data_IF_653212745030
#
_entry.id   IF_653212745030
#
_cell.length_a   1.000
_cell.length_b   1.000
_cell.length_c   1.000
_cell.angle_alpha   90.00
_cell.angle_beta   90.00
_cell.angle_gamma   90.00
#
_symmetry.space_group_name_H-M   'P 1'
#
loop_
_entity.id
_entity.type
_entity.pdbx_description
1 polymer ?
#
# COMPACT_ATOMS: atom_id res chain seq x y z
N UNK A 1 -4.60 60.19 18.94
CA UNK A 1 -3.41 59.90 18.98
C UNK A 1 -2.63 59.05 19.49
N UNK A 2 -1.89 58.42 19.26
CA UNK A 2 -2.07 57.50 17.86
C UNK A 2 -1.94 55.81 18.23
N UNK A 3 -2.70 55.32 17.82
CA UNK A 3 -1.95 54.27 16.34
C UNK A 3 -0.83 53.61 16.75
N UNK A 4 -0.75 52.43 16.43
CA UNK A 4 0.13 51.76 15.73
C UNK A 4 -0.69 50.86 14.75
N UNK A 5 -0.52 50.96 13.79
CA UNK A 5 -1.04 50.11 12.76
C UNK A 5 0.56 49.71 12.21
N UNK A 6 0.94 48.52 12.11
CA UNK A 6 2.04 47.99 11.17
C UNK A 6 1.45 47.77 9.87
N UNK A 7 1.71 48.56 8.81
CA UNK A 7 1.39 47.42 7.76
C UNK A 7 2.69 47.50 6.59
N UNK A 8 3.41 46.99 5.94
CA UNK A 8 4.35 46.73 4.85
C UNK A 8 5.63 47.46 5.29
N UNK A 9 6.98 46.16 4.75
CA UNK A 9 7.22 45.99 3.12
C UNK A 9 8.06 44.92 3.51
N UNK A 10 7.97 44.26 2.13
CA UNK A 10 8.76 43.64 1.27
C UNK A 10 10.10 42.53 2.32
N UNK A 11 10.09 41.31 2.13
CA UNK A 11 11.15 40.40 1.84
C UNK A 11 10.46 39.64 0.92
N UNK A 12 11.01 40.17 -0.98
CA UNK A 12 10.59 39.39 -1.79
C UNK A 12 12.57 38.35 -1.74
N UNK A 13 12.35 36.89 -1.51
CA UNK A 13 13.12 36.21 -1.70
C UNK A 13 12.68 34.75 -0.90
N UNK A 14 13.22 33.63 -1.67
CA UNK A 14 13.19 32.35 -1.37
C UNK A 14 12.10 31.34 -0.89
N UNK A 15 11.61 31.08 -1.25
CA UNK A 15 10.77 29.79 -0.91
C UNK A 15 9.96 29.15 -1.99
N UNK A 16 10.78 28.51 -3.20
CA UNK A 16 9.71 28.25 -4.49
C UNK A 16 10.24 27.01 -4.67
N UNK A 17 10.59 25.69 -3.62
CA UNK A 17 10.36 24.33 -3.60
C UNK A 17 9.39 23.85 -2.67
N UNK A 18 7.91 24.25 -2.66
CA UNK A 18 7.33 23.07 -2.15
C UNK A 18 6.74 21.53 -2.90
N UNK A 19 7.84 20.94 -2.08
CA UNK A 19 7.54 19.68 -2.25
C UNK A 19 6.09 19.48 -2.15
N UNK A 20 5.12 18.62 -3.04
CA UNK A 20 3.88 18.94 -2.96
C UNK A 20 3.29 17.46 -3.05
N UNK A 21 3.88 16.60 -2.56
CA UNK A 21 3.98 15.17 -2.81
C UNK A 21 4.12 14.70 -1.59
N UNK A 22 3.50 15.10 0.02
CA UNK A 22 3.17 14.13 0.76
C UNK A 22 1.95 15.15 1.17
N UNK A 23 0.98 14.96 0.88
CA UNK A 23 -0.41 14.88 1.52
C UNK A 23 -0.49 13.85 2.45
N UNK A 24 -0.51 13.78 4.14
CA UNK A 24 -0.67 13.55 4.76
C UNK A 24 -2.15 13.65 5.01
N UNK A 25 -3.11 12.69 4.29
CA UNK A 25 -4.39 12.95 4.94
C UNK A 25 -4.82 11.62 5.87
N UNK A 26 -5.43 12.06 6.73
CA UNK A 26 -5.30 11.05 7.58
C UNK A 26 -7.30 11.46 7.57
N UNK A 27 -7.75 10.68 6.88
CA UNK A 27 -9.55 10.73 7.10
C UNK A 27 -10.34 9.59 6.90
N UNK A 28 -10.56 8.59 7.28
CA UNK A 28 -12.02 7.85 7.37
C UNK A 28 -12.56 7.42 6.02
N UNK A 29 -11.74 6.83 4.94
CA UNK A 29 -12.49 6.67 3.57
C UNK A 29 -12.36 8.03 2.96
N UNK A 30 -11.65 8.84 2.21
CA UNK A 30 -11.42 9.16 0.81
C UNK A 30 -11.49 7.96 0.22
N UNK A 31 -13.04 7.89 -0.57
CA UNK A 31 -13.16 7.27 -2.03
C UNK A 31 -11.82 7.70 -2.71
N UNK A 32 -10.76 6.93 -3.16
CA UNK A 32 -10.32 6.82 -4.47
C UNK A 32 -10.48 7.65 -5.48
N UNK A 33 -11.53 7.48 -6.00
CA UNK A 33 -12.54 8.53 -6.59
C UNK A 33 -12.32 9.92 -6.98
N UNK A 34 -12.24 10.46 -5.70
CA UNK A 34 -11.62 12.07 -5.15
C UNK A 34 -10.39 12.53 -5.54
N UNK A 35 -9.71 11.28 -5.43
CA UNK A 35 -8.32 11.62 -5.61
C UNK A 35 -7.21 11.61 -6.75
N UNK A 36 -7.94 10.71 -7.25
CA UNK A 36 -7.43 10.56 -8.83
C UNK A 36 -7.58 11.29 -10.07
N UNK A 37 -8.79 12.31 -9.86
CA UNK A 37 -8.83 13.22 -11.21
C UNK A 37 -8.35 13.88 -10.27
N UNK A 38 -7.50 14.55 -9.24
CA UNK A 38 -6.51 15.34 -9.21
C UNK A 38 -5.34 15.10 -9.29
N UNK A 39 -4.30 13.81 -9.87
CA UNK A 39 -3.32 13.56 -10.08
C UNK A 39 -3.20 13.87 -11.32
N UNK A 40 -1.64 14.35 -11.80
CA UNK A 40 -1.17 14.55 -12.78
C UNK A 40 -1.20 13.17 -13.87
N UNK A 41 -2.30 13.15 -14.92
CA UNK A 41 -1.47 12.00 -15.76
C UNK A 41 -0.45 11.11 -16.10
N UNK A 42 0.51 12.75 -16.10
CA UNK A 42 2.06 12.27 -16.69
C UNK A 42 2.86 12.50 -15.21
N UNK A 43 2.01 12.47 -14.19
CA UNK A 43 3.18 12.36 -12.82
C UNK A 43 3.36 11.10 -13.06
N UNK A 44 4.65 10.63 -12.32
CA UNK A 44 4.89 9.09 -11.23
C UNK A 44 4.70 9.09 -9.90
N UNK A 45 3.60 8.67 -9.73
CA UNK A 45 2.92 8.37 -8.57
C UNK A 45 3.24 6.96 -7.52
N UNK A 46 3.13 7.45 -6.37
CA UNK A 46 3.49 6.70 -5.05
C UNK A 46 2.61 6.33 -4.51
N UNK A 47 1.69 5.06 -4.33
CA UNK A 47 0.37 5.30 -3.12
C UNK A 47 1.50 3.90 -2.37
N UNK A 48 1.11 4.32 -1.07
CA UNK A 48 1.13 3.76 0.51
C UNK A 48 -0.08 3.25 1.06
N UNK A 49 -0.64 1.76 0.34
CA UNK A 49 -2.12 1.52 1.06
C UNK A 49 -1.71 0.62 2.62
N UNK A 50 -1.95 1.07 3.00
CA UNK A 50 -1.88 0.51 4.86
C UNK A 50 -3.13 -0.04 5.20
N UNK A 51 -3.93 -0.54 5.62
CA UNK A 51 -5.16 -1.23 6.31
C UNK A 51 -4.65 -2.25 7.16
N UNK A 52 -5.45 -1.03 8.34
CA UNK A 52 -5.66 -1.81 9.39
C UNK A 52 -5.40 -3.31 9.95
N UNK A 53 -6.66 -3.67 8.72
CA UNK A 53 -6.99 -4.79 8.66
C UNK A 53 -7.29 -5.03 7.40
N UNK A 54 -7.45 -6.35 6.86
CA UNK A 54 -7.37 -7.01 5.66
C UNK A 54 -8.89 -6.94 5.29
N UNK A 55 -9.76 -6.38 5.91
CA UNK A 55 -11.53 -6.01 5.80
C UNK A 55 -11.18 -4.70 5.32
N UNK A 56 -9.88 -3.49 5.71
CA UNK A 56 -10.50 -2.45 4.95
C UNK A 56 -10.28 -2.23 3.60
N UNK A 57 -8.78 -2.72 3.25
CA UNK A 57 -8.41 -2.92 1.85
C UNK A 57 -9.38 -3.49 0.64
N UNK A 58 -9.91 -2.65 -0.05
CA UNK A 58 -10.81 -3.10 -1.18
C UNK A 58 -10.30 -3.40 -2.38
N UNK A 59 -9.95 -4.54 -2.71
CA UNK A 59 -8.92 -5.08 -4.01
C UNK A 59 -9.59 -3.95 -5.30
N UNK A 60 -10.62 -3.20 -5.52
CA UNK A 60 -10.96 -1.92 -5.99
C UNK A 60 -10.15 -1.45 -6.19
N UNK A 61 -9.27 -0.69 -5.39
CA UNK A 61 -8.81 0.14 -4.96
C UNK A 61 -7.09 -0.05 -5.74
N UNK A 62 -6.38 -1.10 -5.57
CA UNK A 62 -5.25 -1.58 -6.38
C UNK A 62 -6.24 -1.11 -7.94
N UNK A 63 -6.88 -1.84 -8.36
CA UNK A 63 -7.80 -2.02 -9.40
C UNK A 63 -7.63 -0.20 -10.38
N UNK A 64 -8.25 0.62 -9.43
CA UNK A 64 -8.32 1.77 -9.68
C UNK A 64 -7.11 2.47 -9.82
N UNK A 65 -5.95 2.17 -8.69
CA UNK A 65 -4.45 2.63 -9.16
C UNK A 65 -4.15 2.38 -10.02
N UNK A 66 -3.78 1.31 -10.36
CA UNK A 66 -3.20 0.56 -11.77
C UNK A 66 -3.58 1.04 -12.93
N UNK A 67 -4.97 1.66 -13.49
CA UNK A 67 -5.22 2.65 -14.22
C UNK A 67 -4.12 3.71 -14.83
N UNK A 68 -3.37 4.33 -13.41
CA UNK A 68 -2.62 5.19 -13.41
C UNK A 68 -1.49 4.69 -14.37
N UNK A 69 -0.81 5.28 -15.40
CA UNK A 69 0.46 5.55 -16.48
C UNK A 69 1.35 4.79 -15.51
N UNK A 70 1.47 5.70 -14.40
CA UNK A 70 3.21 5.74 -13.46
C UNK A 70 2.61 5.54 -12.14
N UNK A 71 2.16 4.19 -11.77
CA UNK A 71 2.27 4.17 -10.59
C UNK A 71 2.99 3.13 -9.80
N UNK A 72 3.64 3.19 -8.57
CA UNK A 72 4.22 2.35 -7.80
C UNK A 72 2.76 1.86 -6.72
N UNK A 73 2.96 0.77 -6.22
CA UNK A 73 2.06 0.99 -4.57
C UNK A 73 2.81 0.15 -3.72
N UNK A 74 3.10 0.55 -2.34
CA UNK A 74 3.63 0.10 -1.03
C UNK A 74 2.48 -0.33 -0.55
N UNK A 75 1.86 -2.16 -0.51
CA UNK A 75 0.73 -2.62 0.10
C UNK A 75 1.48 -3.12 1.75
N UNK A 76 0.60 -2.94 2.71
CA UNK A 76 1.34 -3.70 4.21
C UNK A 76 0.30 -4.91 4.10
N UNK A 77 0.74 -5.99 4.07
CA UNK A 77 0.63 -7.08 3.99
C UNK A 77 0.46 -8.15 5.84
N UNK A 78 -0.03 -8.01 6.59
CA UNK A 78 -0.26 -8.46 7.89
C UNK A 78 -0.62 -10.48 7.45
N UNK A 79 0.38 -10.99 7.52
CA UNK A 79 0.47 -12.49 7.37
C UNK A 79 -0.67 -13.38 8.79
N UNK A 80 -0.37 -12.38 9.75
CA UNK A 80 -1.41 -13.08 11.30
C UNK A 80 -2.61 -12.37 10.94
N UNK A 81 -3.12 -11.59 10.63
CA UNK A 81 -4.62 -11.27 10.04
C UNK A 81 -4.83 -11.58 9.21
N UNK A 82 -4.28 -12.42 7.96
CA UNK A 82 -4.68 -13.07 6.86
C UNK A 82 -5.07 -14.49 7.47
N UNK A 83 -3.92 -15.11 8.22
CA UNK A 83 -4.10 -16.02 8.41
C UNK A 83 -5.86 -16.41 9.44
N UNK A 84 -5.52 -15.15 10.50
CA UNK A 84 -7.15 -15.78 11.35
C UNK A 84 -8.33 -15.66 10.28
N UNK A 85 -8.33 -14.18 9.36
CA UNK A 85 -9.24 -14.03 8.48
C UNK A 85 -9.66 -15.51 7.52
N UNK A 86 -8.49 -16.03 7.31
CA UNK A 86 -8.71 -17.51 6.21
C UNK A 86 -9.24 -18.35 7.09
N UNK A 87 -8.68 -18.93 8.71
CA UNK A 87 -10.20 -19.51 9.23
C UNK A 87 -10.51 -19.51 10.08
N UNK A 88 -11.95 -18.10 10.11
CA UNK A 88 -12.98 -17.82 10.78
C UNK A 88 -13.42 -17.41 9.23
N UNK A 89 -13.11 -17.39 8.04
CA UNK A 89 -13.50 -16.66 6.85
C UNK A 89 -14.40 -18.15 6.13
N UNK A 90 -14.21 -19.14 6.31
CA UNK A 90 -14.07 -20.29 5.44
C UNK A 90 -15.64 -20.86 5.69
N UNK A 91 -15.77 -20.76 7.24
CA UNK A 91 -17.10 -21.01 7.87
C UNK A 91 -17.97 -20.19 7.86
N UNK A 92 -17.94 -18.69 7.55
CA UNK A 92 -18.76 -17.65 7.75
C UNK A 92 -19.12 -16.91 6.33
N UNK A 93 -20.48 -16.81 6.37
CA UNK A 93 -21.19 -16.09 5.18
C UNK A 93 -20.38 -15.02 4.56
N UNK A 94 -20.10 -14.01 5.76
CA UNK A 94 -18.81 -12.87 5.22
C UNK A 94 -17.48 -13.21 5.82
N UNK A 95 -16.59 -12.69 4.74
CA UNK A 95 -14.83 -12.58 5.45
C UNK A 95 -14.37 -10.96 5.34
N UNK A 96 -13.42 -10.35 5.86
CA UNK A 96 -13.10 -9.52 5.49
C UNK A 96 -12.27 -9.69 3.76
N UNK A 97 -11.98 -10.93 3.94
CA UNK A 97 -10.87 -11.17 3.06
C UNK A 97 -11.60 -10.93 1.82
N UNK A 98 -13.21 -11.12 1.57
CA UNK A 98 -13.58 -10.99 0.33
C UNK A 98 -13.59 -9.74 -0.11
N UNK A 99 -13.18 -8.89 0.24
CA UNK A 99 -13.11 -7.30 -0.29
C UNK A 99 -11.58 -7.45 -0.75
N UNK A 100 -10.42 -7.74 0.11
CA UNK A 100 -9.25 -8.09 -0.16
C UNK A 100 -8.47 -9.14 -1.00
N UNK A 101 -9.52 -9.80 -1.38
CA UNK A 101 -9.10 -10.87 -2.65
C UNK A 101 -10.02 -11.97 -2.76
N UNK A 102 -11.05 -11.52 -3.67
CA UNK A 102 -12.37 -11.92 -4.16
C UNK A 102 -12.22 -13.20 -4.68
N UNK A 103 -13.22 -14.21 -4.38
CA UNK A 103 -13.01 -15.05 -4.58
C UNK A 103 -12.30 -16.28 -4.00
N UNK A 104 -11.25 -15.90 -2.88
CA UNK A 104 -10.44 -16.09 -2.06
C UNK A 104 -10.80 -18.09 -1.93
N UNK A 105 -11.95 -18.04 -1.44
CA UNK A 105 -12.18 -19.37 -0.97
C UNK A 105 -12.25 -20.69 -1.63
N UNK A 106 -12.31 -20.42 -3.28
CA UNK A 106 -13.00 -21.50 -4.14
C UNK A 106 -11.61 -21.89 -4.50
N UNK A 107 -10.19 -20.87 -3.58
CA UNK A 107 -9.07 -21.60 -4.12
C UNK A 107 -8.50 -21.99 -3.05
N UNK A 108 -9.28 -22.02 -1.55
CA UNK A 108 -8.40 -22.63 -0.42
C UNK A 108 -9.75 -24.19 -0.27
N UNK A 109 -8.33 -25.04 -0.07
CA UNK A 109 -8.50 -26.46 0.95
C UNK A 109 -8.90 -26.54 2.02
N UNK A 110 -9.96 -26.60 2.03
CA UNK A 110 -10.47 -26.62 3.81
C UNK A 110 -9.43 -28.07 4.72
N UNK A 111 -8.76 -29.22 4.02
CA UNK A 111 -8.25 -29.87 4.23
C UNK A 111 -6.91 -29.93 4.80
N UNK A 112 -6.29 -28.89 4.08
CA UNK A 112 -4.60 -28.56 3.93
C UNK A 112 -4.50 -27.81 5.09
N UNK A 113 -3.05 -27.69 5.85
CA UNK A 113 -1.88 -27.13 6.56
C UNK A 113 -2.58 -25.62 6.80
N UNK A 114 -2.78 -25.12 7.69
CA UNK A 114 -2.53 -23.62 8.00
C UNK A 114 -1.75 -22.68 7.13
N UNK A 115 -0.47 -23.49 6.92
CA UNK A 115 0.91 -22.64 5.93
C UNK A 115 0.34 -22.79 4.39
N UNK A 116 -0.37 -23.91 4.16
CA UNK A 116 -0.64 -24.33 2.67
C UNK A 116 -1.88 -23.09 2.27
N UNK A 117 -2.77 -23.14 3.41
CA UNK A 117 -4.15 -22.05 3.11
C UNK A 117 -3.57 -21.00 3.05
N UNK A 118 -2.68 -20.21 3.46
CA UNK A 118 -1.91 -19.10 3.41
C UNK A 118 -1.32 -18.82 2.29
N UNK A 119 -0.52 -19.98 2.07
CA UNK A 119 0.13 -19.82 0.64
C UNK A 119 -0.77 -19.47 -0.55
N UNK A 120 -1.85 -20.66 -0.76
CA UNK A 120 -2.49 -20.75 -1.94
C UNK A 120 -3.53 -19.31 -1.90
N UNK A 121 -3.98 -18.22 -0.75
CA UNK A 121 -3.98 -17.39 -0.38
C UNK A 121 -3.55 -16.53 -1.21
N UNK A 122 -1.95 -16.02 -0.54
CA UNK A 122 -1.13 -15.25 -0.92
C UNK A 122 -1.04 -15.33 -2.63
N UNK A 123 -0.94 -16.65 -3.48
CA UNK A 123 -0.67 -16.60 -4.76
C UNK A 123 -2.04 -16.14 -5.60
N UNK A 124 -3.30 -16.78 -5.20
CA UNK A 124 -4.24 -15.85 -5.55
C UNK A 124 -4.27 -14.57 -5.62
N UNK A 125 -4.33 -13.86 -4.21
CA UNK A 125 -3.80 -12.72 -4.56
C UNK A 125 -2.65 -11.74 -5.48
N UNK A 126 -1.84 -12.25 -5.46
CA UNK A 126 -0.61 -12.07 -7.02
C UNK A 126 -1.16 -12.30 -7.59
N UNK A 127 -2.55 -13.49 -8.31
CA UNK A 127 -2.92 -13.42 -9.19
C UNK A 127 -3.80 -12.24 -9.89
N UNK A 128 -4.34 -11.88 -8.93
CA UNK A 128 -5.09 -11.06 -8.71
C UNK A 128 -4.92 -9.50 -9.38
N UNK A 129 -3.50 -9.34 -8.86
CA UNK A 129 -2.42 -8.00 -8.68
C UNK A 129 -1.91 -8.28 -10.27
N UNK A 130 -1.72 -9.59 -10.55
CA UNK A 130 -1.17 -9.38 -11.55
C UNK A 130 -2.03 -9.22 -13.29
N UNK A 131 -3.20 -9.90 -12.53
CA UNK A 131 -4.38 -9.15 -13.45
C UNK A 131 -4.73 -7.86 -13.55
N UNK A 132 -4.24 -6.77 -13.17
CA UNK A 132 -4.10 -5.09 -13.26
C UNK A 132 -3.42 -5.20 -14.14
N UNK A 133 -2.42 -5.79 -14.76
CA UNK A 133 -0.95 -5.50 -14.92
C UNK A 133 0.19 -4.98 -14.18
N UNK A 134 0.18 -4.91 -12.99
CA UNK A 134 0.96 -4.64 -11.83
C UNK A 134 1.60 -5.68 -11.78
N UNK A 135 2.70 -6.25 -11.32
CA UNK A 135 3.21 -7.34 -10.57
C UNK A 135 3.61 -6.81 -9.16
N UNK A 136 3.79 -7.75 -8.29
CA UNK A 136 3.72 -7.82 -6.90
C UNK A 136 6.10 -8.63 -7.02
N UNK A 137 6.58 -7.73 -6.32
CA UNK A 137 8.12 -7.61 -6.33
C UNK A 137 8.30 -8.67 -5.49
N UNK A 138 9.01 -9.79 -5.88
CA UNK A 138 9.80 -11.04 -4.79
C UNK A 138 9.65 -10.50 -3.35
N UNK A 139 10.74 -9.68 -3.41
CA UNK A 139 11.18 -8.50 -2.29
C UNK A 139 10.68 -8.13 -1.44
N UNK A 140 9.91 -8.66 -0.39
CA UNK A 140 9.19 -8.20 0.67
C UNK A 140 10.32 -7.18 2.17
N UNK A 141 9.79 -5.99 2.58
CA UNK A 141 10.49 -5.91 3.77
C UNK A 141 9.51 -6.24 5.29
N UNK A 142 10.18 -6.87 6.03
CA UNK A 142 9.69 -7.22 7.12
C UNK A 142 9.74 -5.80 8.61
N UNK A 143 8.52 -5.85 8.86
CA UNK A 143 8.11 -4.83 9.82
C UNK A 143 8.32 -5.58 10.95
N UNK A 144 8.88 -5.17 11.88
CA UNK A 144 8.96 -5.84 13.32
C UNK A 144 8.42 -4.96 14.19
N UNK A 145 8.44 -5.81 15.25
CA UNK A 145 8.05 -5.06 16.76
C UNK A 145 9.37 -5.09 17.46
N UNK A 146 9.33 -4.18 18.32
CA UNK A 146 10.29 -4.35 19.40
C UNK A 146 11.32 -5.59 20.43
N UNK A 147 10.18 -6.76 20.01
CA UNK A 147 10.50 -8.55 19.95
C UNK A 147 11.57 -9.12 19.01
N UNK A 148 11.26 -8.34 17.69
CA UNK A 148 12.16 -8.57 16.40
C UNK A 148 10.82 -9.82 15.65
N UNK A 149 9.58 -9.65 16.29
CA UNK A 149 8.71 -10.26 15.36
C UNK A 149 8.02 -9.89 14.36
N UNK A 150 7.76 -10.21 13.14
CA UNK A 150 7.08 -9.77 12.31
C UNK A 150 6.17 -9.43 12.56
N UNK A 151 5.71 -8.34 12.02
CA UNK A 151 3.98 -8.18 12.43
C UNK A 151 3.53 -7.93 11.00
N UNK A 152 4.35 -7.39 10.21
CA UNK A 152 3.94 -7.26 8.67
C UNK A 152 5.08 -7.47 7.92
N UNK A 153 4.55 -7.76 6.52
CA UNK A 153 5.39 -7.14 5.23
C UNK A 153 5.11 -6.15 4.24
N UNK A 154 5.85 -5.02 4.06
CA UNK A 154 5.41 -4.14 3.19
C UNK A 154 5.68 -5.12 1.78
N UNK A 155 4.77 -4.86 0.38
CA UNK A 155 5.40 -5.35 -0.79
C UNK A 155 4.95 -4.04 -1.72
N UNK A 156 5.82 -4.29 -2.55
CA UNK A 156 5.66 -3.24 -3.77
C UNK A 156 5.19 -3.89 -4.45
N UNK A 157 3.99 -3.18 -5.53
CA UNK A 157 3.19 -3.32 -6.83
C UNK A 157 4.09 -2.47 -8.06
N UNK A 158 4.77 -2.89 -8.74
CA UNK A 158 5.04 -2.28 -9.94
C UNK A 158 5.03 -2.24 -11.35
N UNK A 159 4.63 -1.25 -12.34
CA UNK A 159 4.91 -1.92 -13.81
C UNK A 159 6.26 -2.22 -14.62
N UNK A 160 7.17 -0.93 -13.82
CA UNK A 160 8.79 -0.83 -13.67
C UNK A 160 9.77 -1.56 -13.32
N UNK A 161 10.81 -2.02 -13.91
CA UNK A 161 12.12 -2.80 -13.57
C UNK A 161 12.74 -2.22 -12.43
N UNK A 162 12.88 -0.76 -12.86
CA UNK A 162 13.14 0.58 -12.71
C UNK A 162 13.27 0.82 -10.69
N UNK A 163 11.85 0.38 -10.82
CA UNK A 163 11.16 0.38 -8.85
C UNK A 163 11.31 -0.48 -8.40
N UNK A 164 11.26 -1.78 -9.15
CA UNK A 164 11.83 -3.43 -8.46
C UNK A 164 13.20 -3.13 -7.82
N UNK A 165 13.90 -2.94 -8.54
CA UNK A 165 15.45 -2.61 -8.39
C UNK A 165 15.60 -1.52 -7.10
N UNK A 166 15.15 -0.63 -7.49
CA UNK A 166 14.82 0.70 -6.25
C UNK A 166 14.52 -0.03 -4.72
N UNK A 167 13.09 -1.07 -5.42
CA UNK A 167 12.75 -1.46 -3.98
C UNK A 167 13.89 -2.69 -3.27
N UNK A 168 14.48 -3.04 -3.89
CA UNK A 168 15.58 -4.32 -3.11
C UNK A 168 16.97 -3.44 -2.57
N UNK A 169 17.23 -2.36 -3.30
CA UNK A 169 18.03 -1.73 -2.55
C UNK A 169 17.82 -0.70 -1.73
N UNK A 170 16.31 -0.58 -1.26
CA UNK A 170 15.53 -0.16 -0.05
C UNK A 170 15.59 -0.74 1.20
N UNK A 171 15.42 -2.09 0.65
CA UNK A 171 14.98 -2.94 1.77
C UNK A 171 16.34 -3.28 2.16
N UNK A 172 17.44 -3.10 1.92
CA UNK A 172 18.45 -3.95 2.52
C UNK A 172 19.18 -2.52 3.05
N UNK A 173 18.57 -0.96 2.88
CA UNK A 173 19.31 0.16 3.46
C UNK A 173 19.76 0.32 5.10
N UNK A 174 18.98 -0.71 5.53
CA UNK A 174 19.34 -1.14 7.65
C UNK A 174 21.14 -1.16 7.03
N UNK A 175 21.87 -1.34 6.33
CA UNK A 175 23.36 -2.14 5.99
C UNK A 175 24.19 -1.08 5.30
N UNK A 176 23.27 0.37 5.27
CA UNK A 176 24.12 1.22 4.39
C UNK A 176 23.80 2.38 5.30
N UNK A 177 24.75 3.02 5.84
CA UNK A 177 24.73 4.62 6.39
C UNK A 177 24.33 5.59 5.32
N UNK A 178 23.76 6.61 5.15
CA UNK A 178 23.39 7.66 4.42
C UNK A 178 24.99 8.32 4.27
N UNK A 179 25.50 7.56 4.78
CA UNK A 179 27.52 8.39 3.80
C UNK A 179 28.23 7.52 4.52
#
# INVERSE_FOLDING_TARGET
MPSRNFSKHATQGCENWECRCIQKLVVPTIPIDWVLPKLDPEGFHLALLDPYNAGHLHFSIIQKLSELRRIDIVVHLSTGDIQRNIASGLHSEKSPLDNFAPQWRSIILEQSSKHEMREAFINHWKMLVNGTGLRVCDTMYPVRNSKESTMYWLCLLTKHDLAERLWRDACDIRNKTLF
#
